data_IF_427533493129
#
_entry.id   IF_427533493129
#
_cell.length_a   1.000
_cell.length_b   1.000
_cell.length_c   1.000
_cell.angle_alpha   90.00
_cell.angle_beta   90.00
_cell.angle_gamma   90.00
#
_symmetry.space_group_name_H-M   'P 1'
#
loop_
_entity.id
_entity.type
_entity.pdbx_description
1 polymer ?
#
# COMPACT_ATOMS: atom_id res chain seq x y z
N UNK A 1 0.94 21.79 1.94
CA UNK A 1 1.57 19.94 3.10
C UNK A 1 3.25 19.70 2.98
N UNK A 2 3.76 19.89 4.28
CA UNK A 2 5.17 20.11 4.18
C UNK A 2 5.38 18.27 4.64
N UNK A 3 6.28 18.18 2.98
CA UNK A 3 6.63 17.01 3.01
C UNK A 3 7.65 16.49 4.21
N UNK A 4 7.83 15.09 3.91
CA UNK A 4 9.01 13.93 3.76
C UNK A 4 10.18 14.97 3.28
N UNK A 5 11.36 15.33 3.71
CA UNK A 5 12.68 15.35 3.68
C UNK A 5 13.06 15.53 2.21
N UNK A 6 13.52 16.58 1.32
CA UNK A 6 13.94 16.33 0.05
C UNK A 6 14.98 15.30 -0.07
N UNK A 7 15.70 14.68 0.79
CA UNK A 7 16.91 13.73 0.97
C UNK A 7 16.54 11.99 0.57
N UNK A 8 15.02 11.90 0.33
CA UNK A 8 14.11 10.74 0.19
C UNK A 8 14.05 10.80 -1.70
N UNK A 9 14.58 11.88 -2.22
CA UNK A 9 14.09 11.84 -3.59
C UNK A 9 15.31 11.78 -4.28
N UNK A 10 15.42 11.12 -5.64
CA UNK A 10 16.57 10.99 -6.78
C UNK A 10 16.71 12.10 -7.67
N UNK A 11 17.32 12.81 -8.12
CA UNK A 11 17.78 13.95 -8.94
C UNK A 11 18.03 12.88 -9.94
N UNK A 12 17.36 13.42 -11.58
CA UNK A 12 17.59 12.24 -12.73
C UNK A 12 19.02 12.45 -13.07
N UNK A 13 19.73 13.54 -13.12
CA UNK A 13 21.12 13.39 -13.57
C UNK A 13 21.93 12.82 -12.80
N UNK A 14 21.73 12.39 -11.47
CA UNK A 14 22.33 11.12 -10.31
C UNK A 14 21.93 9.54 -11.01
N UNK A 15 20.31 9.41 -11.44
CA UNK A 15 20.44 8.02 -11.42
C UNK A 15 18.84 8.58 -12.51
N UNK A 16 18.43 7.80 -13.35
CA UNK A 16 17.22 7.89 -14.23
C UNK A 16 16.76 6.45 -13.47
N UNK A 17 15.24 6.47 -13.55
CA UNK A 17 13.86 5.55 -13.10
C UNK A 17 14.46 4.49 -14.13
N UNK A 18 14.18 3.49 -13.69
CA UNK A 18 13.81 2.08 -14.45
C UNK A 18 12.67 2.57 -15.57
N UNK A 19 13.25 1.98 -16.91
CA UNK A 19 12.34 2.26 -18.15
C UNK A 19 10.66 1.35 -17.48
N UNK A 20 9.39 2.03 -18.25
CA UNK A 20 8.45 1.14 -18.03
C UNK A 20 7.68 1.28 -16.33
N UNK A 21 8.93 1.11 -15.15
CA UNK A 21 8.57 1.30 -14.06
C UNK A 21 7.55 2.62 -13.48
N UNK A 22 7.06 2.00 -12.78
CA UNK A 22 5.89 3.42 -12.09
C UNK A 22 6.73 4.09 -10.96
N UNK A 23 6.46 5.82 -10.89
CA UNK A 23 7.50 6.45 -10.18
C UNK A 23 6.33 7.22 -9.59
N UNK A 24 7.14 7.79 -7.97
CA UNK A 24 6.20 9.02 -8.08
C UNK A 24 7.36 10.50 -8.64
N UNK A 25 7.13 10.92 -9.01
CA UNK A 25 8.29 12.45 -9.81
C UNK A 25 7.36 13.54 -9.38
N UNK A 26 8.19 14.66 -9.24
CA UNK A 26 8.64 16.22 -8.39
C UNK A 26 9.50 17.00 -9.24
N UNK A 27 8.84 18.01 -8.39
CA UNK A 27 9.24 19.48 -9.15
C UNK A 27 9.02 20.68 -8.02
N UNK A 28 10.47 20.90 -7.60
CA UNK A 28 10.28 22.25 -6.29
C UNK A 28 9.82 23.54 -7.25
N UNK A 29 9.02 23.79 -6.29
CA UNK A 29 7.91 25.71 -6.32
C UNK A 29 9.34 26.59 -5.97
N UNK A 30 8.88 27.54 -5.90
CA UNK A 30 9.86 28.55 -5.45
C UNK A 30 9.77 29.03 -3.73
N UNK A 31 8.55 28.65 -3.21
CA UNK A 31 8.29 28.30 -2.12
C UNK A 31 9.28 27.15 -1.28
N UNK A 32 10.23 26.01 -1.96
CA UNK A 32 10.87 24.76 -1.69
C UNK A 32 9.59 24.03 -1.53
N UNK A 33 8.15 24.04 -2.16
CA UNK A 33 7.86 22.62 -1.82
C UNK A 33 7.34 21.90 -3.16
N UNK A 34 7.02 20.85 -2.70
CA UNK A 34 7.79 19.46 -3.93
C UNK A 34 6.02 19.46 -4.89
N UNK A 35 5.79 19.85 -6.22
CA UNK A 35 4.93 19.47 -6.61
C UNK A 35 5.23 17.81 -7.20
N UNK A 36 4.08 17.19 -6.33
CA UNK A 36 4.64 15.74 -7.19
C UNK A 36 3.36 15.23 -8.44
N UNK A 37 3.69 13.80 -8.83
CA UNK A 37 2.57 13.59 -10.12
C UNK A 37 3.34 12.20 -9.84
N UNK A 38 2.41 11.30 -10.53
CA UNK A 38 2.73 10.05 -11.00
C UNK A 38 2.91 9.94 -12.71
N UNK A 39 3.70 8.90 -12.76
CA UNK A 39 4.28 8.74 -14.12
C UNK A 39 5.16 6.96 -14.69
N UNK A 40 5.48 6.83 -15.37
CA UNK A 40 6.62 6.26 -15.84
C UNK A 40 7.59 6.99 -16.91
N UNK A 41 8.86 6.38 -16.92
CA UNK A 41 9.50 6.93 -17.77
C UNK A 41 9.94 5.49 -19.55
N UNK A 42 9.91 6.64 -20.16
CA UNK A 42 9.52 5.67 -21.73
C UNK A 42 10.71 6.54 -22.50
N UNK A 43 11.58 4.88 -22.99
CA UNK A 43 12.55 6.07 -23.77
C UNK A 43 11.95 5.40 -25.41
N UNK A 44 11.83 6.61 -26.05
CA UNK A 44 11.52 6.30 -27.55
C UNK A 44 13.24 6.66 -28.31
N UNK A 45 13.10 5.97 -29.46
CA UNK A 45 13.92 6.03 -30.37
C UNK A 45 13.94 7.59 -31.45
N UNK A 46 12.83 7.72 -31.06
CA UNK A 46 12.69 8.67 -31.87
C UNK A 46 12.78 10.57 -32.01
N UNK A 47 13.43 10.68 -30.54
CA UNK A 47 13.64 11.93 -29.75
C UNK A 47 15.09 12.01 -29.12
N UNK A 48 15.64 12.23 -29.88
CA UNK A 48 17.45 12.24 -29.01
C UNK A 48 17.54 11.59 -27.88
N UNK A 49 17.01 10.67 -27.58
CA UNK A 49 17.66 9.78 -26.75
C UNK A 49 17.11 10.49 -25.22
N UNK A 50 16.03 11.36 -25.30
CA UNK A 50 15.42 11.98 -23.62
C UNK A 50 14.81 11.40 -23.51
N UNK A 51 14.31 11.04 -22.16
CA UNK A 51 13.07 10.31 -21.37
C UNK A 51 11.87 10.53 -21.45
N UNK A 52 10.77 9.76 -21.79
CA UNK A 52 9.57 10.95 -21.59
C UNK A 52 8.93 10.53 -20.12
N UNK A 53 8.16 11.46 -19.48
CA UNK A 53 7.57 10.65 -18.64
C UNK A 53 6.11 11.15 -19.06
N UNK A 54 5.47 10.17 -19.07
CA UNK A 54 3.96 9.80 -19.29
C UNK A 54 3.04 10.89 -17.89
N UNK A 55 2.73 12.26 -18.02
CA UNK A 55 1.98 13.01 -17.12
C UNK A 55 0.36 12.12 -16.90
N UNK A 56 -0.10 12.65 -15.86
CA UNK A 56 -1.56 12.60 -15.18
C UNK A 56 -2.28 12.93 -16.41
N UNK A 57 -2.11 13.89 -17.52
CA UNK A 57 -2.63 14.38 -18.42
C UNK A 57 -3.12 13.49 -19.98
N UNK A 58 -2.00 12.99 -19.23
CA UNK A 58 -1.93 11.70 -20.75
C UNK A 58 -0.77 12.30 -21.99
N UNK A 59 -0.34 13.62 -21.11
CA UNK A 59 0.82 14.09 -22.29
C UNK A 59 2.37 13.75 -21.93
N UNK A 60 2.90 13.47 -23.17
CA UNK A 60 4.78 12.70 -22.73
C UNK A 60 4.89 14.41 -22.80
N UNK A 61 5.64 14.53 -21.40
CA UNK A 61 6.87 15.69 -21.06
C UNK A 61 8.01 15.28 -20.40
N UNK A 62 9.45 15.65 -20.99
CA UNK A 62 10.53 15.64 -20.93
C UNK A 62 11.01 15.33 -19.87
N UNK A 63 11.79 14.34 -19.08
CA UNK A 63 11.81 14.15 -17.53
C UNK A 63 11.97 15.22 -17.07
N UNK A 64 13.35 16.02 -17.66
CA UNK A 64 13.88 17.31 -16.73
C UNK A 64 12.64 18.16 -16.70
N UNK A 65 11.55 18.25 -16.73
CA UNK A 65 10.08 19.24 -16.22
C UNK A 65 9.52 18.51 -14.98
N UNK A 66 10.12 16.88 -14.30
CA UNK A 66 9.72 17.04 -13.19
C UNK A 66 11.58 15.96 -12.47
N UNK A 67 12.21 16.95 -12.33
CA UNK A 67 13.61 16.45 -12.37
C UNK A 67 13.78 15.56 -11.04
N UNK A 68 13.22 15.85 -9.97
CA UNK A 68 12.99 14.71 -8.77
C UNK A 68 12.02 13.16 -9.13
N UNK A 69 12.45 12.23 -8.62
CA UNK A 69 11.84 11.34 -8.25
C UNK A 69 12.02 9.80 -7.43
N UNK A 70 10.91 9.17 -7.20
CA UNK A 70 10.98 7.76 -6.52
C UNK A 70 10.47 6.65 -6.69
N UNK A 71 10.51 5.61 -6.18
CA UNK A 71 9.84 4.79 -6.54
C UNK A 71 8.81 4.57 -6.07
N UNK A 72 7.27 4.24 -7.02
CA UNK A 72 6.23 4.59 -6.70
C UNK A 72 5.59 3.34 -5.62
N UNK A 73 5.71 2.25 -5.63
CA UNK A 73 6.56 1.06 -4.94
C UNK A 73 7.86 0.86 -4.44
N UNK A 74 7.64 0.05 -2.70
CA UNK A 74 8.57 -0.04 -2.32
C UNK A 74 9.53 -1.33 -2.92
N UNK A 75 10.16 -1.68 -3.09
CA UNK A 75 11.20 -2.69 -3.07
C UNK A 75 10.94 -4.11 -2.11
N UNK A 76 10.90 -5.51 -2.59
CA UNK A 76 10.32 -6.04 -1.68
C UNK A 76 11.53 -6.28 -0.85
N UNK A 77 10.44 -6.32 0.74
CA UNK A 77 10.91 -6.35 2.05
C UNK A 77 11.61 -7.51 2.25
N UNK A 78 13.05 -7.24 2.45
CA UNK A 78 13.66 -8.40 3.68
C UNK A 78 13.83 -8.81 5.33
N UNK A 79 12.67 -9.54 5.39
CA UNK A 79 13.20 -9.57 6.60
C UNK A 79 14.23 -10.15 7.38
N UNK A 80 15.35 -9.86 8.20
CA UNK A 80 16.11 -9.69 8.53
C UNK A 80 16.34 -11.49 9.27
N UNK A 81 17.20 -12.11 9.38
CA UNK A 81 17.50 -12.91 9.88
C UNK A 81 18.52 -12.55 10.95
N UNK A 82 18.71 -13.03 12.17
CA UNK A 82 20.04 -13.00 13.34
C UNK A 82 20.69 -11.52 13.16
N UNK A 83 19.58 -10.55 14.17
CA UNK A 83 20.07 -9.25 14.21
C UNK A 83 19.57 -8.94 15.62
N UNK A 84 20.88 -7.95 16.61
CA UNK A 84 20.74 -7.81 17.52
C UNK A 84 19.32 -6.55 17.93
N UNK A 85 19.05 -6.59 19.07
CA UNK A 85 18.19 -6.01 19.64
C UNK A 85 18.05 -3.98 19.01
N UNK A 86 19.14 -3.63 19.26
CA UNK A 86 19.46 -2.28 18.57
C UNK A 86 19.23 -1.86 17.28
N UNK A 87 19.69 -3.39 16.37
CA UNK A 87 20.05 -3.28 15.15
C UNK A 87 17.99 -3.52 14.46
N UNK A 88 17.23 -3.95 15.43
CA UNK A 88 16.41 -4.49 15.09
C UNK A 88 14.87 -3.00 15.45
N UNK A 89 15.62 -2.14 16.12
CA UNK A 89 14.87 -0.90 16.89
C UNK A 89 15.15 -0.44 15.52
N UNK A 90 15.97 0.18 15.14
CA UNK A 90 16.61 0.90 13.57
C UNK A 90 16.48 0.48 12.68
N UNK A 91 16.11 -0.90 12.89
CA UNK A 91 14.97 -1.15 11.08
C UNK A 91 13.45 -1.22 11.48
N UNK A 92 13.13 -1.34 12.53
CA UNK A 92 11.63 -0.99 12.50
C UNK A 92 11.25 0.30 12.84
N UNK A 93 12.09 1.21 12.90
CA UNK A 93 12.12 2.77 12.43
C UNK A 93 11.82 2.98 10.91
N UNK A 94 12.80 2.37 10.78
CA UNK A 94 13.39 2.11 8.73
C UNK A 94 11.68 2.08 8.19
N UNK A 95 11.20 1.27 8.51
CA UNK A 95 10.42 0.28 7.66
C UNK A 95 8.99 1.54 7.83
N UNK A 96 8.65 2.16 9.30
CA UNK A 96 7.31 2.57 9.27
C UNK A 96 7.72 4.25 9.17
N UNK A 97 9.00 4.76 8.74
CA UNK A 97 9.26 5.60 7.65
C UNK A 97 8.78 5.45 6.17
N UNK A 98 9.19 4.02 5.84
CA UNK A 98 8.55 3.85 4.52
C UNK A 98 7.89 3.53 4.32
N UNK A 99 6.21 2.99 5.32
CA UNK A 99 5.09 2.81 6.10
C UNK A 99 4.38 4.16 5.42
N UNK A 100 5.21 5.28 6.24
CA UNK A 100 4.63 6.69 6.16
C UNK A 100 4.58 7.72 4.46
N UNK A 101 5.58 7.03 4.12
CA UNK A 101 5.59 8.02 2.59
C UNK A 101 4.45 7.33 1.99
N UNK A 102 3.88 6.04 2.09
CA UNK A 102 2.34 5.94 1.42
C UNK A 102 1.39 6.66 1.57
N UNK A 103 1.84 7.76 2.89
CA UNK A 103 0.64 8.87 2.76
C UNK A 103 0.57 9.69 1.32
N UNK A 104 1.73 10.39 1.18
CA UNK A 104 2.09 11.02 -0.15
C UNK A 104 1.82 10.36 -1.59
N UNK A 105 2.19 8.83 -1.45
CA UNK A 105 2.27 8.39 -3.04
C UNK A 105 0.51 7.94 -3.13
N UNK A 106 0.21 7.71 -2.23
CA UNK A 106 -2.23 7.72 -2.45
C UNK A 106 -2.50 8.94 -2.49
N UNK A 107 -1.85 10.24 -2.39
CA UNK A 107 -2.67 11.54 -2.16
C UNK A 107 -1.84 12.00 -3.93
N UNK A 108 -0.67 11.25 -4.15
CA UNK A 108 -0.20 11.69 -5.59
C UNK A 108 -1.41 10.51 -6.98
N UNK A 109 -1.49 9.51 -6.59
CA UNK A 109 -2.32 8.55 -6.94
C UNK A 109 -3.58 8.99 -7.25
N UNK A 110 -4.29 9.45 -6.16
CA UNK A 110 -5.43 9.93 -6.10
C UNK A 110 -5.88 11.02 -6.83
N UNK A 111 -5.10 11.83 -6.95
CA UNK A 111 -4.72 13.13 -7.65
C UNK A 111 -4.75 13.16 -9.21
N UNK A 112 -3.54 11.87 -9.53
CA UNK A 112 -3.85 11.61 -10.84
C UNK A 112 -5.05 10.80 -11.49
N UNK A 113 -5.20 10.10 -10.92
CA UNK A 113 -6.79 9.57 -10.71
C UNK A 113 -7.47 10.43 -11.24
N UNK A 114 -7.74 11.49 -10.22
CA UNK A 114 -8.79 12.01 -10.79
C UNK A 114 -8.75 12.95 -11.95
N UNK A 115 -7.50 13.39 -12.68
CA UNK A 115 -6.78 14.40 -13.73
C UNK A 115 -6.84 13.81 -14.74
N UNK A 116 -7.10 12.19 -14.73
CA UNK A 116 -6.58 11.55 -15.82
C UNK A 116 -7.91 11.10 -16.82
N UNK A 117 -7.47 10.73 -18.07
CA UNK A 117 -8.41 10.53 -18.92
C UNK A 117 -9.65 11.54 -19.22
N UNK A 118 -11.05 11.32 -19.75
CA UNK A 118 -11.84 12.38 -20.15
C UNK A 118 -12.87 13.04 -19.14
N UNK A 119 -12.88 12.39 -18.46
CA UNK A 119 -13.83 12.44 -16.93
C UNK A 119 -13.86 11.96 -15.68
N UNK A 120 -14.64 11.74 -15.05
CA UNK A 120 -14.66 11.32 -13.28
C UNK A 120 -15.33 9.70 -13.89
N UNK A 121 -15.44 8.67 -13.13
CA UNK A 121 -15.92 7.26 -13.52
C UNK A 121 -15.95 6.87 -12.16
N UNK A 122 -17.15 6.21 -12.10
CA UNK A 122 -17.51 5.47 -11.03
C UNK A 122 -16.58 4.65 -9.71
N UNK A 123 -15.49 3.88 -10.80
CA UNK A 123 -14.10 3.46 -10.60
C UNK A 123 -13.09 4.63 -9.63
N UNK A 124 -13.39 5.67 -9.69
CA UNK A 124 -12.20 6.90 -9.19
C UNK A 124 -13.15 7.19 -7.60
N UNK A 125 -14.63 7.41 -7.68
CA UNK A 125 -14.93 7.27 -6.47
C UNK A 125 -14.83 6.01 -5.33
N UNK A 126 -15.20 4.94 -6.58
CA UNK A 126 -14.64 3.52 -5.51
C UNK A 126 -13.23 3.57 -4.27
N UNK A 127 -12.29 4.23 -5.86
CA UNK A 127 -10.72 4.25 -4.96
C UNK A 127 -9.88 5.14 -4.50
N UNK A 128 -11.34 6.21 -4.34
CA UNK A 128 -11.20 7.17 -3.45
C UNK A 128 -11.65 7.06 -1.53
N UNK A 129 -12.73 6.01 -1.81
CA UNK A 129 -12.68 5.54 -0.45
C UNK A 129 -11.65 4.84 0.13
N UNK A 130 -11.32 3.47 -1.01
CA UNK A 130 -10.18 2.43 -0.69
C UNK A 130 -8.82 3.31 -0.28
N UNK A 131 -8.29 4.33 -0.62
CA UNK A 131 -7.44 5.76 -0.64
C UNK A 131 -7.47 5.83 0.81
N UNK A 132 -8.69 6.55 1.08
CA UNK A 132 -9.18 7.62 2.08
C UNK A 132 -8.97 6.24 3.34
N UNK A 133 -9.40 5.09 3.45
CA UNK A 133 -9.47 4.56 4.17
C UNK A 133 -7.74 2.99 4.08
N UNK A 134 -7.14 3.53 3.27
CA UNK A 134 -5.57 3.35 2.87
C UNK A 134 -4.82 4.20 4.18
N UNK A 135 -5.34 5.66 4.27
CA UNK A 135 -4.20 6.58 5.22
C UNK A 135 -4.90 6.60 6.02
N UNK A 136 -5.96 5.93 6.55
CA UNK A 136 -6.65 6.29 7.73
C UNK A 136 -6.09 4.81 9.15
N UNK A 137 -6.07 3.44 7.85
CA UNK A 137 -5.42 2.01 8.97
C UNK A 137 -3.72 2.81 8.81
N UNK A 138 -3.02 2.92 8.27
CA UNK A 138 -1.71 3.62 7.99
C UNK A 138 -1.51 4.37 9.43
N UNK A 139 -2.21 5.59 9.36
CA UNK A 139 -1.70 6.18 10.69
C UNK A 139 -2.64 5.81 12.00
N UNK A 140 -2.96 4.63 12.10
CA UNK A 140 -3.63 4.21 13.20
C UNK A 140 -2.65 3.46 13.13
N UNK A 141 -2.02 2.40 12.68
CA UNK A 141 -1.41 1.42 12.72
C UNK A 141 -0.23 1.83 12.94
N UNK A 142 0.48 2.82 12.85
CA UNK A 142 1.80 3.71 12.95
C UNK A 142 2.15 3.90 14.63
N UNK A 143 0.59 4.91 15.00
CA UNK A 143 0.14 4.95 16.09
C UNK A 143 -0.02 3.98 17.70
N UNK A 144 -0.66 2.57 16.63
CA UNK A 144 -0.10 1.42 17.72
C UNK A 144 0.98 1.05 18.11
N UNK A 145 1.66 1.35 16.98
CA UNK A 145 3.01 0.32 16.93
C UNK A 145 4.25 1.13 18.55
N UNK A 146 3.98 2.47 17.63
CA UNK A 146 4.70 3.60 18.36
C UNK A 146 4.17 4.01 19.90
N UNK A 147 2.97 3.05 20.30
CA UNK A 147 2.26 3.34 21.76
C UNK A 147 2.48 2.30 22.46
N UNK A 148 3.43 0.99 21.89
CA UNK A 148 3.41 -0.26 22.09
C UNK A 148 2.52 -1.20 22.17
N UNK A 149 0.99 -0.96 21.77
CA UNK A 149 -0.33 -1.65 21.42
C UNK A 149 -0.45 -2.58 19.75
N UNK A 150 0.84 -3.53 19.94
CA UNK A 150 0.81 -4.22 18.52
C UNK A 150 -0.55 -5.12 18.66
N UNK A 151 -0.95 -5.93 19.68
CA UNK A 151 -2.23 -6.32 19.70
C UNK A 151 -3.34 -5.85 18.89
N UNK A 152 -3.35 -4.44 19.11
CA UNK A 152 -4.80 -3.67 18.36
C UNK A 152 -3.84 -3.40 17.06
N UNK A 153 -2.59 -3.04 16.99
CA UNK A 153 -1.93 -2.81 15.19
C UNK A 153 -1.79 -3.82 14.66
N UNK A 154 -1.75 -5.33 15.10
CA UNK A 154 -1.93 -6.49 14.27
C UNK A 154 -3.60 -6.61 13.29
N UNK A 155 -4.62 -5.93 13.94
CA UNK A 155 -5.62 -6.27 13.40
C UNK A 155 -5.87 -5.34 12.18
N UNK A 156 -4.94 -4.51 12.19
CA UNK A 156 -4.88 -3.35 11.25
C UNK A 156 -4.19 -4.04 9.56
N UNK A 157 -3.43 -4.97 10.13
CA UNK A 157 -3.26 -5.85 8.67
C UNK A 157 -3.87 -6.02 8.28
N UNK A 158 -4.74 -6.73 8.34
CA UNK A 158 -6.03 -7.55 8.10
C UNK A 158 -6.98 -7.18 7.80
N UNK A 159 -6.98 -5.33 7.93
CA UNK A 159 -8.47 -4.91 7.66
C UNK A 159 -7.63 -3.98 6.81
N UNK A 160 -6.33 -3.03 6.20
CA UNK A 160 -6.11 -3.01 5.14
C UNK A 160 -5.93 -4.35 4.04
N UNK A 161 -5.56 -5.32 4.12
CA UNK A 161 -5.35 -6.16 2.99
C UNK A 161 -6.69 -6.67 2.65
N UNK A 162 -7.87 -6.41 3.31
CA UNK A 162 -9.26 -6.59 3.02
C UNK A 162 -9.66 -5.22 1.44
N UNK A 163 -8.70 -4.02 2.48
CA UNK A 163 -9.36 -3.08 1.66
C UNK A 163 -8.69 -2.93 -0.02
N UNK A 164 -7.27 -3.37 0.25
CA UNK A 164 -6.80 -4.31 -1.15
C UNK A 164 -8.04 -4.92 -2.18
N UNK A 165 -8.10 -6.01 -1.49
CA UNK A 165 -8.99 -7.77 -1.95
C UNK A 165 -10.36 -6.76 -2.46
N UNK A 166 -10.97 -6.06 -1.74
CA UNK A 166 -12.31 -4.98 -2.57
C UNK A 166 -11.89 -4.65 -3.99
N UNK A 167 -10.86 -3.43 -3.37
CA UNK A 167 -10.23 -3.17 -4.56
C UNK A 167 -9.89 -4.24 -6.07
N UNK A 168 -9.32 -5.54 -5.68
CA UNK A 168 -8.74 -5.99 -7.01
C UNK A 168 -9.94 -6.80 -7.43
N UNK A 169 -11.69 -6.81 -6.54
CA UNK A 169 -12.55 -7.10 -7.47
C UNK A 169 -13.16 -6.70 -8.42
N UNK A 170 -12.64 -5.17 -8.24
CA UNK A 170 -12.83 -4.41 -10.10
C UNK A 170 -12.06 -5.31 -10.95
N UNK A 171 -11.02 -5.94 -10.63
CA UNK A 171 -10.50 -6.26 -12.22
C UNK A 171 -10.85 -7.69 -12.79
N UNK A 172 -11.69 -8.59 -11.58
CA UNK A 172 -12.54 -9.96 -11.60
C UNK A 172 -13.72 -10.10 -13.01
N UNK A 173 -14.17 -8.47 -12.65
CA UNK A 173 -15.30 -8.39 -13.74
C UNK A 173 -15.02 -7.92 -14.98
N UNK A 174 -16.60 -7.96 -15.72
CA UNK A 174 -16.17 -7.66 -17.13
C UNK A 174 -17.03 -5.87 -16.94
N UNK A 175 -17.96 -5.62 -16.32
CA UNK A 175 -18.41 -4.42 -16.04
C UNK A 175 -17.87 -3.98 -15.02
N UNK A 176 -16.67 -2.62 -14.64
CA UNK A 176 -16.24 -2.76 -13.29
C UNK A 176 -16.84 -1.35 -12.67
N UNK A 177 -17.32 -0.61 -13.90
CA UNK A 177 -17.84 0.55 -13.12
C UNK A 177 -19.48 0.62 -13.25
N UNK A 178 -20.13 -0.42 -13.10
CA UNK A 178 -21.42 -1.41 -12.68
C UNK A 178 -20.96 -2.38 -11.40
N UNK A 179 -20.37 -2.16 -11.00
CA UNK A 179 -19.86 -3.25 -9.54
C UNK A 179 -19.56 -1.67 -9.03
N UNK A 180 -18.76 -0.73 -8.99
CA UNK A 180 -18.46 0.00 -8.39
C UNK A 180 -19.73 1.10 -7.90
N UNK A 181 -20.44 0.75 -9.23
CA UNK A 181 -21.79 1.69 -8.75
C UNK A 181 -22.54 1.17 -7.64
N UNK A 182 -22.71 -0.17 -7.70
CA UNK A 182 -23.02 -0.89 -6.78
C UNK A 182 -22.95 -1.03 -5.23
N UNK A 183 -21.89 -1.20 -5.16
CA UNK A 183 -20.91 -1.12 -3.98
C UNK A 183 -21.08 0.34 -3.31
N UNK A 184 -20.94 1.07 -4.11
CA UNK A 184 -21.62 2.55 -3.67
C UNK A 184 -22.91 2.78 -3.19
N UNK A 185 -23.50 1.72 -3.77
CA UNK A 185 -25.25 1.88 -3.85
C UNK A 185 -25.72 0.85 -2.24
N UNK A 186 -24.39 0.40 -1.19
CA UNK A 186 -24.42 -0.38 -0.61
C UNK A 186 -24.06 -2.20 -0.67
N UNK A 187 -24.37 -2.76 -2.26
CA UNK A 187 -24.35 -3.82 -1.69
C UNK A 187 -23.21 -4.76 -1.69
N UNK A 188 -22.48 -5.42 -0.99
CA UNK A 188 -22.34 -6.20 0.09
C UNK A 188 -21.57 -7.13 -1.37
N UNK A 189 -20.59 -6.68 -1.11
CA UNK A 189 -19.15 -7.08 -2.72
C UNK A 189 -19.39 -9.26 -2.92
N UNK A 190 -19.62 -9.84 -1.43
CA UNK A 190 -19.86 -10.95 -1.55
C UNK A 190 -21.04 -11.63 -2.06
N UNK A 191 -21.94 -10.41 -2.59
CA UNK A 191 -23.15 -10.64 -3.09
C UNK A 191 -22.88 -10.79 -4.86
N UNK A 192 -22.06 -9.99 -5.29
CA UNK A 192 -21.22 -10.08 -6.33
C UNK A 192 -21.09 -10.57 -7.27
N UNK A 193 -20.97 -11.72 -8.64
CA UNK A 193 -20.23 -12.38 -9.04
C UNK A 193 -19.26 -11.79 -10.19
N UNK A 194 -18.25 -12.66 -10.11
CA UNK A 194 -16.93 -12.49 -11.41
C UNK A 194 -17.78 -12.51 -12.64
N UNK A 195 -16.75 -12.46 -13.60
CA UNK A 195 -17.37 -12.44 -14.96
C UNK A 195 -17.14 -14.17 -15.21
N UNK A 196 -16.55 -15.22 -14.22
CA UNK A 196 -17.08 -16.70 -14.74
C UNK A 196 -18.22 -17.18 -13.74
N UNK A 197 -19.04 -16.18 -12.99
CA UNK A 197 -20.01 -16.38 -12.60
C UNK A 197 -20.01 -16.73 -11.05
N UNK A 198 -18.76 -16.69 -10.29
CA UNK A 198 -18.33 -17.11 -9.14
C UNK A 198 -18.85 -16.22 -7.81
N UNK A 199 -19.17 -16.37 -7.10
CA UNK A 199 -19.68 -14.71 -6.07
C UNK A 199 -18.37 -14.67 -5.25
N UNK A 200 -17.93 -13.56 -5.24
CA UNK A 200 -16.62 -12.58 -4.65
C UNK A 200 -16.75 -12.44 -3.02
N UNK A 201 -16.97 -13.38 -2.36
CA UNK A 201 -16.28 -14.06 -1.04
C UNK A 201 -15.09 -13.47 -0.80
N UNK A 202 -14.40 -13.15 0.50
CA UNK A 202 -13.80 -12.61 1.10
C UNK A 202 -12.34 -13.84 1.06
N UNK A 203 -12.68 -15.14 0.62
CA UNK A 203 -11.64 -16.65 0.16
C UNK A 203 -11.49 -16.58 -1.44
N UNK A 204 -12.41 -16.01 -1.99
CA UNK A 204 -12.65 -16.23 -3.10
C UNK A 204 -11.29 -15.14 -3.34
N UNK A 205 -11.73 -13.62 -3.13
CA UNK A 205 -10.63 -12.36 -3.43
C UNK A 205 -9.22 -12.97 -3.23
N UNK A 206 -9.11 -13.40 -1.98
CA UNK A 206 -7.77 -14.18 -1.25
C UNK A 206 -7.02 -14.99 -2.36
N UNK A 207 -8.21 -15.78 -2.90
CA UNK A 207 -7.35 -16.74 -3.72
C UNK A 207 -6.68 -16.03 -5.17
N UNK A 208 -8.02 -15.57 -5.47
CA UNK A 208 -7.69 -15.01 -6.59
C UNK A 208 -6.23 -13.90 -6.64
N UNK A 209 -6.27 -13.06 -5.40
CA UNK A 209 -4.78 -12.23 -5.13
C UNK A 209 -3.47 -12.84 -4.93
N UNK A 210 -3.81 -14.06 -4.61
CA UNK A 210 -2.69 -14.96 -4.11
C UNK A 210 -1.89 -15.94 -5.40
N UNK A 211 -2.94 -15.78 -6.84
CA UNK A 211 -2.46 -16.37 -8.22
C UNK A 211 -1.74 -15.46 -7.91
N UNK A 212 -1.22 -13.54 -8.29
CA UNK A 212 -0.18 -13.19 -8.67
C UNK A 212 0.88 -12.93 -7.51
N UNK A 213 -0.06 -12.87 -6.04
CA UNK A 213 0.73 -12.58 -4.49
C UNK A 213 1.16 -13.81 -3.59
N UNK A 214 1.62 -15.14 -3.88
CA UNK A 214 1.01 -16.08 -3.34
C UNK A 214 1.20 -15.64 -1.38
N UNK A 215 2.25 -14.70 -1.28
CA UNK A 215 1.89 -14.28 0.48
C UNK A 215 1.15 -14.18 0.96
N UNK A 216 -0.24 -13.35 0.56
CA UNK A 216 -1.12 -13.05 0.43
C UNK A 216 -2.11 -14.42 1.49
N UNK A 217 -2.04 -15.50 1.05
CA UNK A 217 -2.39 -16.32 1.81
C UNK A 217 -2.04 -16.61 3.49
N UNK A 218 -1.28 -16.72 3.07
CA UNK A 218 -0.59 -16.81 4.54
C UNK A 218 -0.62 -15.19 5.88
N UNK A 219 -0.29 -14.15 5.02
CA UNK A 219 -0.86 -12.89 5.69
C UNK A 219 -2.21 -12.83 6.05
N UNK A 220 -3.08 -13.55 5.22
CA UNK A 220 -4.87 -13.24 5.34
C UNK A 220 -4.80 -14.32 6.72
N UNK A 221 -4.36 -16.00 6.78
CA UNK A 221 -4.63 -16.78 7.75
C UNK A 221 -4.17 -16.19 9.41
N UNK A 222 -3.32 -15.48 9.08
CA UNK A 222 -2.59 -15.72 10.45
C UNK A 222 -2.82 -14.20 10.81
N UNK A 223 -3.56 -13.10 9.75
CA UNK A 223 -4.10 -11.89 10.64
C UNK A 223 -5.22 -11.97 10.84
N UNK A 224 -6.35 -13.16 10.24
CA UNK A 224 -7.06 -13.56 10.60
C UNK A 224 -7.33 -13.94 11.97
N UNK A 225 -6.38 -14.56 12.46
CA UNK A 225 -6.48 -14.83 13.73
C UNK A 225 -6.26 -14.04 15.29
N UNK A 226 -6.12 -12.35 14.46
CA UNK A 226 -5.97 -11.47 14.93
C UNK A 226 -7.89 -10.60 15.65
N UNK A 227 -8.81 -10.98 14.12
CA UNK A 227 -9.60 -10.48 13.90
C UNK A 227 -10.80 -11.12 14.84
N UNK A 228 -10.66 -12.30 15.31
CA UNK A 228 -11.37 -13.07 15.99
C UNK A 228 -10.74 -13.27 17.48
N UNK A 229 -11.64 -13.45 18.63
CA UNK A 229 -10.73 -14.04 19.96
C UNK A 229 -10.12 -15.31 19.16
N UNK A 230 -8.80 -15.57 19.77
CA UNK A 230 -8.18 -16.64 19.32
C UNK A 230 -7.14 -16.93 20.34
N UNK A 231 -6.37 -18.01 20.38
CA UNK A 231 -4.83 -18.34 21.17
C UNK A 231 -3.65 -17.30 20.86
N UNK A 232 -3.79 -16.59 19.50
CA UNK A 232 -3.23 -15.13 19.50
C UNK A 232 -3.35 -14.26 21.08
N UNK A 233 -4.72 -14.12 20.99
CA UNK A 233 -4.78 -13.62 22.51
C UNK A 233 -4.51 -14.06 23.67
N UNK A 234 -4.51 -15.01 23.99
CA UNK A 234 -4.36 -15.66 25.23
C UNK A 234 -2.68 -15.70 25.14
N UNK A 235 -2.21 -16.04 24.05
CA UNK A 235 -0.43 -15.99 24.14
C UNK A 235 0.04 -14.84 24.18
N UNK A 236 -0.68 -13.51 23.83
CA UNK A 236 0.08 -12.13 24.16
C UNK A 236 -0.04 -11.90 25.51
N UNK A 237 -1.72 -12.26 26.53
CA UNK A 237 -1.09 -11.91 27.22
C UNK A 237 -1.04 -12.62 28.53
N UNK A 238 -0.75 -14.05 28.22
CA UNK A 238 -0.33 -14.86 29.34
C UNK A 238 1.32 -15.91 28.46
N UNK A 239 2.43 -16.02 29.20
CA UNK A 239 3.51 -16.35 28.77
C UNK A 239 3.98 -17.08 29.71
N UNK A 240 4.95 -18.00 29.75
CA UNK A 240 5.76 -18.98 30.47
C UNK A 240 6.66 -17.87 31.48
N UNK A 241 7.25 -18.23 33.00
CA UNK A 241 7.54 -17.59 33.50
C UNK A 241 9.83 -17.63 33.00
N UNK A 242 10.39 -16.78 32.80
CA UNK A 242 11.79 -17.30 31.99
C UNK A 242 12.55 -18.23 33.11
N UNK A 243 12.38 -18.26 34.39
CA UNK A 243 13.06 -18.39 35.25
C UNK A 243 12.58 -19.55 36.24
N UNK A 244 10.74 -19.52 35.80
CA UNK A 244 10.64 -21.09 36.61
C UNK A 244 9.56 -21.55 36.45
N UNK A 245 9.69 -23.37 35.80
CA UNK A 245 9.33 -23.94 35.22
C UNK A 245 8.09 -24.23 35.96
N UNK A 246 7.02 -24.61 35.03
CA UNK A 246 5.36 -24.98 35.72
C UNK A 246 4.79 -23.43 36.21
N UNK A 247 5.26 -21.86 35.36
CA UNK A 247 4.97 -21.18 36.40
C UNK A 247 4.56 -20.06 35.12
N UNK A 248 3.35 -19.72 35.11
CA UNK A 248 3.00 -18.67 33.98
C UNK A 248 2.61 -17.25 33.93
N UNK A 249 3.14 -16.15 33.62
CA UNK A 249 2.76 -15.14 34.18
C UNK A 249 1.56 -14.20 33.09
N UNK A 250 0.41 -13.98 33.49
CA UNK A 250 -0.64 -13.36 32.82
C UNK A 250 -0.08 -11.59 33.26
N UNK A 251 -0.70 -10.89 32.21
CA UNK A 251 -0.52 -9.39 31.98
C UNK A 251 -1.36 -8.63 31.94
N UNK A 252 -2.34 -7.48 32.57
CA UNK A 252 -3.59 -7.13 32.18
C UNK A 252 -2.70 -5.51 32.06
N UNK A 253 -3.21 -4.94 30.79
CA UNK A 253 -2.92 -3.78 30.21
C UNK A 253 -3.25 -3.50 28.95
N UNK A 254 -3.21 -1.81 28.40
CA UNK A 254 -3.00 -1.69 26.83
C UNK A 254 -1.79 -1.62 26.38
N UNK A 255 -0.60 -1.64 27.05
CA UNK A 255 1.28 -2.32 26.17
C UNK A 255 1.61 -3.34 26.16
N UNK A 256 2.25 -3.67 25.35
CA UNK A 256 3.09 -4.63 25.06
C UNK A 256 3.74 -5.44 26.11
N UNK A 257 4.15 -6.18 26.43
CA UNK A 257 4.71 -6.82 27.41
C UNK A 257 6.02 -7.53 26.61
N UNK A 258 5.74 -8.78 25.88
CA UNK A 258 6.62 -9.88 25.45
C UNK A 258 7.02 -9.28 23.81
N UNK A 259 6.29 -8.24 23.39
CA UNK A 259 6.08 -8.50 21.72
C UNK A 259 7.90 -7.87 21.49
N UNK A 260 8.46 -8.94 20.44
CA UNK A 260 9.43 -8.59 19.81
C UNK A 260 9.32 -7.59 18.85
N UNK A 261 10.94 -6.97 18.58
CA UNK A 261 10.58 -6.10 17.36
C UNK A 261 10.52 -6.55 16.06
N UNK A 262 10.93 -8.07 15.82
CA UNK A 262 11.06 -9.11 14.91
C UNK A 262 9.35 -9.12 14.41
N UNK A 263 8.07 -9.29 15.15
CA UNK A 263 6.93 -9.44 14.96
C UNK A 263 6.34 -8.13 14.34
N UNK A 264 6.96 -6.94 15.36
CA UNK A 264 6.60 -5.65 14.35
C UNK A 264 7.22 -5.11 13.29
N UNK A 265 8.07 -5.48 12.75
CA UNK A 265 8.97 -5.69 11.83
C UNK A 265 7.96 -6.49 10.50
N UNK A 266 7.70 -7.79 10.99
CA UNK A 266 6.76 -8.07 9.74
C UNK A 266 5.59 -7.53 9.75
N UNK A 267 4.72 -7.19 10.69
CA UNK A 267 3.34 -6.76 10.20
C UNK A 267 3.99 -5.66 9.45
N UNK A 268 4.80 -4.56 9.95
CA UNK A 268 5.26 -3.10 8.92
C UNK A 268 5.33 -3.73 7.79
N UNK A 269 6.35 -4.61 7.82
CA UNK A 269 6.49 -5.27 6.27
C UNK A 269 5.41 -5.52 5.60
N UNK A 270 4.28 -6.54 5.93
CA UNK A 270 2.88 -6.51 5.80
C UNK A 270 2.19 -5.38 4.95
N UNK A 271 2.07 -4.78 5.90
CA UNK A 271 1.53 -3.13 5.38
C UNK A 271 1.72 -2.27 4.26
N UNK A 272 3.37 -2.70 4.21
CA UNK A 272 4.20 -1.97 2.90
C UNK A 272 3.61 -2.58 1.76
N UNK A 273 3.81 -4.28 1.71
CA UNK A 273 3.60 -4.91 0.76
C UNK A 273 1.88 -4.84 0.32
N UNK A 274 1.10 -4.61 1.14
CA UNK A 274 -0.24 -4.60 0.48
C UNK A 274 -0.18 -3.19 0.25
N UNK A 275 0.15 -2.14 0.70
CA UNK A 275 0.55 -0.43 0.28
C UNK A 275 0.90 -0.64 -1.17
N UNK A 276 1.89 -1.56 -2.06
CA UNK A 276 2.53 -1.66 -3.00
C UNK A 276 1.49 -2.47 -3.90
N UNK A 277 0.57 -3.58 -3.24
CA UNK A 277 -0.59 -3.86 -4.17
C UNK A 277 -1.45 -2.98 -4.63
N UNK A 278 -1.92 -1.71 -3.59
CA UNK A 278 -2.91 -1.00 -3.85
C UNK A 278 -2.19 0.18 -4.69
N UNK A 279 -1.07 0.91 -4.72
CA UNK A 279 -0.29 1.63 -5.40
C UNK A 279 -0.24 1.10 -7.08
N UNK A 280 -0.18 -0.35 -7.30
CA UNK A 280 -0.33 -0.94 -8.59
C UNK A 280 -1.89 -0.87 -9.08
N UNK A 281 -2.54 -1.45 -8.46
CA UNK A 281 -3.84 -1.50 -8.67
C UNK A 281 -4.54 -0.34 -9.32
N UNK A 282 -4.35 0.81 -8.61
CA UNK A 282 -4.61 2.66 -8.41
C UNK A 282 -3.78 2.71 -10.00
N UNK A 283 -2.23 2.47 -9.68
CA UNK A 283 -1.78 2.89 -11.37
C UNK A 283 -2.13 2.09 -12.51
N UNK A 284 -2.63 1.04 -12.79
CA UNK A 284 -2.91 0.77 -13.67
C UNK A 284 -4.37 1.49 -14.15
N UNK A 285 -5.20 1.34 -13.09
CA UNK A 285 -6.67 2.66 -13.63
C UNK A 285 -6.22 3.75 -13.98
N UNK A 286 -5.42 4.38 -13.35
CA UNK A 286 -4.69 5.55 -14.07
C UNK A 286 -3.98 5.47 -15.48
N UNK A 287 -3.61 4.46 -15.84
CA UNK A 287 -3.04 4.11 -16.97
C UNK A 287 -4.01 3.79 -18.16
N UNK A 288 -4.86 2.96 -18.04
CA UNK A 288 -5.98 3.13 -18.20
C UNK A 288 -7.13 4.05 -19.08
N UNK A 289 -7.36 5.06 -18.29
CA UNK A 289 -7.74 5.93 -18.36
C UNK A 289 -7.16 6.97 -19.56
N UNK A 290 -5.80 7.19 -19.41
CA UNK A 290 -4.90 7.94 -19.68
C UNK A 290 -4.98 7.22 -21.29
N UNK A 291 -4.91 5.70 -21.72
CA UNK A 291 -4.99 5.57 -23.15
C UNK A 291 -6.12 5.95 -23.66
N UNK A 292 -7.63 5.96 -23.37
CA UNK A 292 -9.01 6.30 -23.66
C UNK A 292 -8.93 7.77 -24.25
N UNK A 293 -7.62 8.57 -23.34
CA UNK A 293 -7.65 10.09 -24.25
C UNK A 293 -7.09 10.28 -25.30
N UNK A 294 -5.66 8.94 -25.86
CA UNK A 294 -5.33 9.05 -27.07
C UNK A 294 -5.79 8.69 -28.04
N UNK A 295 -7.34 7.78 -27.91
CA UNK A 295 -7.86 7.14 -29.22
C UNK A 295 -8.70 8.45 -29.37
#
# INVERSE_FOLDING_TARGET
MTMNTISDWVHIENRLPMPEHSVLVGKLTEDNTMLTGVGRLILTNDHNGAGWLCTEDGNFRAITARPYWMPLMEEKIVLPTNLTDDKLSDLLLLYLNKLSCFEDKFKALAAAMMQAGNGLYPIDFYISGVVTRSLSLIFGFDTLIKSKNYLSAAHLVRTLLDNYLRLSALWLVTEPHKIATQVWEGTPINKIADRDGKKMTDSYLRDKAAETYPWITNVYNETSGFIHFSNKHIMNATVPHKNKKMTMVTYFGKFDHEVTNESRIEATACMIEICNCICHAIFGWVDTKRLEKMQ
#
